data_IF_390556883982
#
_entry.id   IF_390556883982
#
_cell.length_a   1.000
_cell.length_b   1.000
_cell.length_c   1.000
_cell.angle_alpha   90.00
_cell.angle_beta   90.00
_cell.angle_gamma   90.00
#
_symmetry.space_group_name_H-M   'P 1'
#
loop_
_entity.id
_entity.type
_entity.pdbx_description
1 polymer ?
#
# COMPACT_ATOMS: atom_id res chain seq x y z
N UNK A 1 -1.08 0.39 -9.61
CA UNK A 1 0.62 0.38 -10.10
C UNK A 1 0.54 0.42 -11.85
N UNK A 2 1.37 1.56 -11.99
CA UNK A 2 1.48 1.31 -13.49
C UNK A 2 3.01 0.48 -13.68
N UNK A 3 3.28 0.13 -14.57
CA UNK A 3 4.75 -1.12 -15.01
C UNK A 3 5.54 0.12 -15.84
N UNK A 4 6.76 -0.18 -16.01
CA UNK A 4 7.40 0.82 -16.49
C UNK A 4 7.48 1.30 -18.05
N UNK A 5 6.51 0.31 -18.52
CA UNK A 5 5.82 1.20 -20.14
C UNK A 5 4.82 2.37 -19.93
N UNK A 6 4.32 2.57 -19.09
CA UNK A 6 3.40 3.80 -18.71
C UNK A 6 3.84 4.72 -18.39
N UNK A 7 3.19 5.83 -19.25
CA UNK A 7 3.25 7.46 -19.09
C UNK A 7 4.01 7.98 -17.78
N UNK A 8 3.01 7.51 -16.28
CA UNK A 8 3.90 7.68 -15.47
C UNK A 8 3.99 6.33 -14.40
N UNK A 9 4.90 5.37 -14.83
CA UNK A 9 5.48 4.51 -13.84
C UNK A 9 5.38 4.81 -12.29
N UNK A 10 5.34 3.27 -11.78
CA UNK A 10 6.06 2.89 -10.41
C UNK A 10 5.36 3.62 -9.51
N UNK A 11 4.33 4.30 -9.30
CA UNK A 11 3.32 4.45 -8.32
C UNK A 11 3.06 3.45 -6.70
N UNK A 12 3.49 2.20 -6.97
CA UNK A 12 2.82 1.15 -6.39
C UNK A 12 1.44 0.91 -6.68
N UNK A 13 0.60 0.20 -5.99
CA UNK A 13 -1.31 0.33 -5.71
C UNK A 13 -1.27 1.09 -4.24
N UNK A 14 -1.80 1.60 -4.31
CA UNK A 14 -2.51 2.83 -3.58
C UNK A 14 -3.97 2.22 -2.88
N UNK A 15 -4.40 2.66 -1.74
CA UNK A 15 -5.28 2.69 -0.78
C UNK A 15 -5.69 4.07 -0.30
N UNK A 16 -6.42 5.38 -1.14
CA UNK A 16 -6.73 6.25 0.35
C UNK A 16 -7.43 6.53 1.14
N UNK A 17 -7.61 7.03 1.92
CA UNK A 17 -8.62 7.03 2.77
C UNK A 17 -9.04 8.56 2.91
N UNK A 18 -10.18 9.09 3.24
CA UNK A 18 -11.25 9.98 3.07
C UNK A 18 -11.18 10.47 4.98
N UNK A 19 -10.45 11.26 5.03
CA UNK A 19 -10.50 12.04 6.37
C UNK A 19 -10.86 13.49 6.39
N UNK A 20 -11.69 13.62 5.46
CA UNK A 20 -12.42 14.76 5.66
C UNK A 20 -13.39 15.24 6.12
N UNK A 21 -13.98 14.34 7.07
CA UNK A 21 -15.08 14.10 7.52
C UNK A 21 -13.96 13.79 9.00
N UNK A 22 -14.79 15.04 10.24
CA UNK A 22 -14.53 14.53 12.08
C UNK A 22 -14.62 13.28 12.75
N UNK A 23 -15.22 12.74 12.28
CA UNK A 23 -15.41 10.82 12.90
C UNK A 23 -13.98 10.94 13.67
N UNK A 24 -12.59 11.37 12.79
CA UNK A 24 -11.59 10.56 13.61
C UNK A 24 -11.06 12.09 14.13
N UNK A 25 -10.60 12.09 15.06
CA UNK A 25 -10.28 13.31 16.26
C UNK A 25 -8.90 13.13 17.07
N UNK A 26 -8.62 13.78 17.83
CA UNK A 26 -7.34 13.58 18.50
C UNK A 26 -7.68 12.38 19.82
N UNK A 27 -6.39 11.86 20.28
CA UNK A 27 -6.48 10.80 21.39
C UNK A 27 -7.71 9.77 21.32
N UNK A 28 -8.34 9.49 20.11
CA UNK A 28 -8.82 8.47 20.25
C UNK A 28 -7.54 6.79 19.94
N UNK A 29 -8.65 5.68 20.38
CA UNK A 29 -7.83 4.69 20.80
C UNK A 29 -7.03 4.22 19.14
N UNK A 30 -5.86 3.73 19.22
CA UNK A 30 -5.58 2.84 17.44
C UNK A 30 -6.21 2.10 17.30
N UNK A 31 -7.21 1.39 18.14
CA UNK A 31 -8.52 0.59 17.59
C UNK A 31 -9.68 0.67 16.73
N UNK A 32 -9.89 2.25 17.10
CA UNK A 32 -10.87 3.28 16.70
C UNK A 32 -10.92 3.69 15.01
N UNK A 33 -9.32 3.65 14.44
CA UNK A 33 -9.09 4.01 13.63
C UNK A 33 -9.19 2.35 12.64
N UNK A 34 -8.85 2.65 10.90
CA UNK A 34 -8.92 1.50 10.14
C UNK A 34 -8.04 0.35 10.39
N UNK A 35 -8.57 -0.79 10.66
CA UNK A 35 -7.41 -2.01 10.68
C UNK A 35 -7.55 -2.31 9.33
N UNK A 36 -5.22 -2.52 9.37
CA UNK A 36 -4.85 -3.06 8.50
C UNK A 36 -4.67 -4.49 8.40
N UNK A 37 -5.01 -5.18 7.04
CA UNK A 37 -5.22 -6.95 7.87
C UNK A 37 -3.62 -7.51 7.13
N UNK A 38 -2.99 -8.54 7.76
CA UNK A 38 -2.06 -9.04 6.50
C UNK A 38 -2.95 -9.70 5.44
N UNK A 39 -2.21 -9.35 4.63
CA UNK A 39 -2.97 -9.95 2.85
C UNK A 39 -2.83 -11.71 2.86
N UNK A 40 -1.86 -12.11 3.46
CA UNK A 40 -1.69 -13.53 3.31
C UNK A 40 -1.43 -13.84 4.63
N UNK A 41 -0.85 -15.41 4.79
CA UNK A 41 -0.37 -16.29 5.77
C UNK A 41 1.21 -15.49 5.39
N UNK A 42 1.93 -15.67 6.72
CA UNK A 42 3.58 -14.93 6.43
C UNK A 42 4.40 -14.87 7.76
N UNK A 43 5.41 -14.49 7.93
CA UNK A 43 6.21 -13.77 8.66
C UNK A 43 6.76 -12.17 8.45
N UNK A 44 6.12 -11.35 9.66
CA UNK A 44 7.05 -10.06 9.35
C UNK A 44 8.54 -9.79 9.18
N UNK A 45 9.23 -9.42 8.12
CA UNK A 45 10.42 -8.75 7.55
C UNK A 45 11.18 -7.65 8.26
N UNK A 46 10.10 -6.74 8.06
CA UNK A 46 10.73 -5.02 8.53
C UNK A 46 9.65 -4.65 9.49
N UNK A 47 9.30 -3.68 10.22
CA UNK A 47 8.87 -2.93 10.57
C UNK A 47 9.79 -1.51 11.03
N UNK A 48 9.47 -0.75 10.33
CA UNK A 48 10.09 0.71 10.22
C UNK A 48 8.90 1.63 10.89
N UNK A 49 9.45 2.35 12.31
CA UNK A 49 8.21 2.66 13.07
C UNK A 49 7.66 4.21 13.15
N UNK A 50 9.09 5.09 12.10
CA UNK A 50 9.14 5.96 11.98
C UNK A 50 9.90 6.36 10.71
N UNK A 51 9.72 6.99 9.58
CA UNK A 51 10.06 7.32 8.18
C UNK A 51 9.50 8.62 7.83
N UNK A 52 10.86 9.48 7.70
CA UNK A 52 10.50 10.39 6.81
C UNK A 52 10.49 10.32 5.13
N UNK A 53 9.30 11.02 4.61
CA UNK A 53 8.96 11.11 3.32
C UNK A 53 8.99 12.72 3.09
N UNK A 54 9.74 13.47 1.80
CA UNK A 54 9.93 14.03 1.80
C UNK A 54 9.40 14.70 0.31
N UNK A 55 8.61 14.85 0.27
CA UNK A 55 8.00 15.57 -0.81
C UNK A 55 7.87 16.84 -1.07
N UNK A 56 8.46 17.68 -2.37
CA UNK A 56 8.05 18.86 -2.55
C UNK A 56 7.29 19.99 -2.66
N UNK A 57 6.38 18.91 -3.31
CA UNK A 57 4.78 19.21 -3.68
C UNK A 57 3.50 19.45 -2.21
N UNK A 58 3.83 17.79 -1.63
CA UNK A 58 2.95 18.02 -0.17
C UNK A 58 3.74 17.89 1.60
N UNK A 59 4.78 18.47 1.16
CA UNK A 59 5.74 19.02 2.45
C UNK A 59 6.39 18.08 2.57
N UNK A 60 6.90 17.79 4.10
CA UNK A 60 8.02 16.82 4.42
C UNK A 60 6.56 16.28 5.68
N UNK A 61 6.39 14.76 5.59
CA UNK A 61 5.34 13.91 6.70
C UNK A 61 6.36 12.25 6.62
N UNK A 62 5.77 11.83 7.70
CA UNK A 62 6.28 11.09 8.50
C UNK A 62 5.19 9.60 8.12
N UNK A 63 5.78 8.79 7.96
CA UNK A 63 5.21 7.05 7.55
C UNK A 63 5.45 5.57 8.68
N UNK A 64 4.99 4.58 8.41
CA UNK A 64 5.28 3.47 9.16
C UNK A 64 5.21 2.57 8.35
N UNK A 65 6.12 1.39 8.04
CA UNK A 65 6.53 0.61 7.17
C UNK A 65 6.13 -1.22 7.77
N UNK A 66 5.70 -1.60 7.32
CA UNK A 66 5.55 -3.27 7.65
C UNK A 66 6.03 -3.97 6.20
N UNK A 67 6.81 -5.10 6.38
CA UNK A 67 6.98 -5.52 4.97
C UNK A 67 7.31 -7.26 5.27
N UNK A 68 5.44 -7.89 5.05
CA UNK A 68 5.62 -9.38 5.00
C UNK A 68 5.81 -9.89 4.24
N UNK A 69 7.10 -11.18 4.27
CA UNK A 69 7.40 -12.11 3.46
C UNK A 69 6.33 -13.12 3.55
N UNK A 70 5.53 -13.29 2.18
CA UNK A 70 4.86 -14.12 1.96
C UNK A 70 5.00 -15.34 1.32
N UNK A 71 6.20 -15.42 0.21
CA UNK A 71 6.49 -16.60 -0.16
C UNK A 71 8.26 -16.53 -0.26
N UNK A 72 8.32 -17.71 -1.00
CA UNK A 72 9.65 -17.85 -1.74
C UNK A 72 9.74 -18.32 -3.26
N UNK A 73 10.36 -17.97 -3.92
CA UNK A 73 10.97 -18.85 -5.22
C UNK A 73 12.33 -18.78 -5.35
N UNK A 74 12.41 -19.81 -4.95
CA UNK A 74 13.69 -20.67 -5.22
C UNK A 74 14.64 -19.82 -3.68
N UNK A 75 15.56 -19.25 -4.14
CA UNK A 75 16.30 -18.83 -3.09
C UNK A 75 16.02 -16.96 -2.86
N UNK A 76 15.43 -16.75 -3.68
CA UNK A 76 14.61 -15.21 -3.50
C UNK A 76 13.60 -14.87 -2.67
N UNK A 77 13.19 -14.24 -1.64
CA UNK A 77 11.99 -13.58 -0.80
C UNK A 77 11.49 -13.17 -1.82
N UNK A 78 10.04 -13.62 -1.57
CA UNK A 78 9.48 -12.38 -2.17
C UNK A 78 7.95 -12.06 -0.93
N UNK A 79 8.13 -10.91 -0.60
CA UNK A 79 7.71 -9.71 0.25
C UNK A 79 6.40 -8.95 -0.34
N UNK A 80 5.33 -8.59 0.51
CA UNK A 80 4.00 -7.57 0.24
C UNK A 80 4.56 -6.69 1.29
N UNK A 81 4.47 -5.03 0.71
CA UNK A 81 5.23 -4.02 1.12
C UNK A 81 4.00 -3.09 1.83
N UNK A 82 3.95 -2.61 2.80
CA UNK A 82 2.90 -1.47 3.40
C UNK A 82 3.40 -0.75 3.85
N UNK A 83 3.39 0.79 3.03
CA UNK A 83 4.11 2.09 3.41
C UNK A 83 2.53 2.78 3.96
N UNK A 84 2.79 2.92 4.91
CA UNK A 84 1.46 3.97 5.75
C UNK A 84 1.67 4.85 5.92
N UNK A 85 1.24 5.94 5.06
CA UNK A 85 1.63 7.56 5.19
C UNK A 85 0.22 8.33 5.71
N UNK A 86 0.09 8.72 7.15
CA UNK A 86 -0.94 9.27 7.74
C UNK A 86 -0.47 11.11 6.93
N UNK A 87 0.37 11.35 6.21
CA UNK A 87 0.14 12.56 5.53
C UNK A 87 1.11 13.69 6.33
N UNK A 88 0.94 13.24 8.02
CA UNK A 88 1.30 13.93 8.80
C UNK A 88 3.01 14.19 9.73
N UNK A 89 3.80 15.28 10.05
CA UNK A 89 4.67 15.08 10.63
C UNK A 89 4.26 15.37 12.53
N UNK A 90 4.43 13.95 13.21
CA UNK A 90 3.97 14.30 14.64
C UNK A 90 5.02 14.77 15.64
N UNK A 91 6.07 15.37 15.17
CA UNK A 91 7.23 15.55 16.05
C UNK A 91 7.70 14.42 16.83
N UNK A 92 7.57 13.52 16.75
CA UNK A 92 7.61 12.29 17.79
C UNK A 92 8.02 11.15 17.08
N UNK A 93 9.24 10.28 17.04
CA UNK A 93 9.58 9.34 16.53
C UNK A 93 8.26 7.59 17.16
N UNK A 94 7.96 8.25 18.48
CA UNK A 94 7.39 6.73 18.97
C UNK A 94 5.62 7.19 18.67
N UNK A 95 5.80 8.13 18.00
CA UNK A 95 3.83 8.40 17.67
C UNK A 95 3.44 7.35 17.35
N UNK A 96 3.70 6.45 16.05
CA UNK A 96 3.07 5.55 15.85
C UNK A 96 3.06 3.88 16.11
N UNK A 97 3.97 4.13 16.95
CA UNK A 97 4.38 2.65 17.86
C UNK A 97 2.81 2.10 18.53
N UNK A 98 1.73 3.16 19.03
CA UNK A 98 0.63 2.20 19.34
C UNK A 98 -0.24 2.14 18.31
N UNK A 99 0.07 2.08 17.06
CA UNK A 99 -0.54 1.79 15.85
C UNK A 99 -0.03 0.41 15.33
N UNK A 100 0.96 -0.01 15.50
CA UNK A 100 1.72 -1.02 14.87
C UNK A 100 1.75 -2.21 16.15
N UNK A 101 0.74 -3.75 15.26
CA UNK A 101 0.42 -4.52 16.48
C UNK A 101 1.37 -5.66 16.08
N UNK A 102 2.48 -5.27 15.19
CA UNK A 102 3.44 -6.72 15.28
C UNK A 102 4.89 -6.27 15.14
N UNK A 103 5.82 -7.42 15.47
CA UNK A 103 7.18 -7.09 15.26
C UNK A 103 8.10 -7.79 14.11
N UNK A 104 8.80 -7.44 13.82
CA UNK A 104 10.06 -8.53 13.35
C UNK A 104 10.22 -10.07 13.50
N UNK A 105 9.91 -10.46 12.95
CA UNK A 105 10.04 -12.13 13.06
C UNK A 105 9.12 -12.80 13.43
N UNK A 106 7.56 -12.02 13.82
CA UNK A 106 6.06 -12.39 13.81
C UNK A 106 5.83 -13.56 12.85
N UNK A 107 5.09 -14.31 13.00
CA UNK A 107 4.40 -14.70 11.92
C UNK A 107 2.99 -14.48 12.08
N UNK A 108 2.19 -14.19 10.91
CA UNK A 108 1.06 -13.59 10.83
C UNK A 108 0.32 -14.63 9.88
N UNK A 109 -1.31 -14.45 10.00
CA UNK A 109 -2.45 -15.45 8.93
C UNK A 109 -2.62 -14.15 8.20
N UNK A 110 -3.39 -14.45 7.37
CA UNK A 110 -4.25 -13.99 6.63
C UNK A 110 -5.39 -13.48 7.05
N UNK A 111 -5.62 -12.36 7.36
CA UNK A 111 -6.79 -11.71 7.87
C UNK A 111 -6.64 -10.94 9.16
N UNK A 112 -5.26 -11.48 9.68
CA UNK A 112 -5.01 -10.49 10.87
C UNK A 112 -4.66 -9.44 11.12
N UNK A 113 -5.18 -8.26 11.92
CA UNK A 113 -5.06 -7.06 11.92
C UNK A 113 -2.95 -7.12 12.67
N UNK A 114 -2.78 -6.28 11.97
CA UNK A 114 -1.02 -6.16 11.64
C UNK A 114 -0.80 -4.49 11.92
N UNK A 115 -1.66 -3.49 11.75
CA UNK A 115 -1.45 -2.26 12.05
C UNK A 115 -2.94 -1.65 11.97
N UNK A 116 -3.02 -0.29 12.82
CA UNK A 116 -4.33 0.43 12.55
C UNK A 116 -3.83 1.55 11.63
N UNK A 117 -4.27 2.38 10.78
CA UNK A 117 -4.39 3.58 9.67
C UNK A 117 -4.47 4.96 10.60
N UNK A 118 -3.75 5.53 11.15
CA UNK A 118 -3.90 6.87 12.14
C UNK A 118 -4.08 7.90 10.79
N UNK A 119 -5.75 8.46 11.50
CA UNK A 119 -5.76 9.42 9.91
C UNK A 119 -5.74 10.97 11.09
N UNK A 120 -5.35 11.67 10.45
CA UNK A 120 -5.48 13.30 11.09
C UNK A 120 -6.77 13.81 10.93
N UNK A 121 -7.24 14.69 12.31
CA UNK A 121 -9.00 14.89 11.53
C UNK A 121 -8.89 16.18 10.80
N UNK A 122 -9.58 16.60 9.73
CA UNK A 122 -9.96 17.30 8.92
C UNK A 122 -8.55 17.34 8.20
N UNK A 123 -7.67 16.47 8.36
CA UNK A 123 -6.42 16.97 7.04
C UNK A 123 -6.61 16.98 5.28
N UNK A 124 -8.09 16.73 5.59
CA UNK A 124 -8.55 16.49 4.01
C UNK A 124 -8.24 15.00 3.23
N UNK A 125 -7.99 15.33 1.84
CA UNK A 125 -7.32 13.92 1.08
C UNK A 125 -6.24 13.14 1.17
N UNK A 126 -5.16 12.53 1.33
CA UNK A 126 -4.37 11.83 0.76
C UNK A 126 -3.47 11.12 1.91
N UNK A 127 -4.11 10.81 2.97
CA UNK A 127 -3.56 9.92 3.84
C UNK A 127 -3.74 8.20 2.91
N UNK A 128 -3.00 7.49 2.84
CA UNK A 128 -3.11 6.39 2.11
C UNK A 128 -2.12 5.12 2.41
N UNK A 129 -2.49 3.89 2.22
CA UNK A 129 -1.39 2.89 2.32
C UNK A 129 -0.88 2.60 0.67
N UNK A 130 0.38 2.89 0.46
CA UNK A 130 1.41 2.58 -0.84
C UNK A 130 1.77 1.09 -0.76
N UNK A 131 1.40 0.00 -1.35
CA UNK A 131 1.45 -1.36 -1.48
C UNK A 131 2.53 -1.70 -2.82
N UNK A 132 3.31 -2.87 -2.66
CA UNK A 132 3.39 -3.49 -3.65
C UNK A 132 4.13 -5.18 -3.14
N UNK A 133 4.24 -5.87 -4.22
CA UNK A 133 5.38 -6.93 -3.37
C UNK A 133 6.54 -6.72 -4.38
N UNK A 134 8.04 -6.87 -3.29
CA UNK A 134 9.44 -6.92 -3.62
C UNK A 134 9.79 -8.31 -3.98
N UNK A 135 10.19 -8.56 -4.94
CA UNK A 135 11.45 -9.97 -5.09
C UNK A 135 12.29 -9.73 -5.50
N UNK A 136 13.70 -10.18 -4.87
CA UNK A 136 14.66 -10.08 -4.92
C UNK A 136 15.59 -8.45 -5.46
N UNK A 137 14.98 -7.43 -4.42
CA UNK A 137 14.69 -6.27 -4.08
C UNK A 137 14.55 -5.23 -5.32
N UNK A 138 13.70 -5.90 -6.04
CA UNK A 138 12.78 -5.53 -7.30
C UNK A 138 11.20 -4.95 -7.02
N UNK A 139 10.37 -4.05 -7.25
CA UNK A 139 9.43 -3.64 -6.74
C UNK A 139 8.86 -4.60 -8.01
N UNK A 140 7.49 -4.88 -7.71
CA UNK A 140 6.71 -5.59 -8.27
C UNK A 140 5.17 -5.43 -8.44
N UNK A 141 4.35 -5.78 -9.30
CA UNK A 141 3.00 -5.79 -9.36
C UNK A 141 2.48 -6.10 -8.75
N UNK A 142 1.35 -5.72 -7.34
CA UNK A 142 1.04 -6.49 -6.45
C UNK A 142 -0.27 -7.53 -6.99
N UNK A 143 -0.09 -7.98 -8.15
CA UNK A 143 -1.31 -9.11 -8.84
C UNK A 143 -1.27 -10.41 -8.11
N UNK A 144 -1.52 -10.14 -7.34
CA UNK A 144 -1.82 -11.58 -6.20
C UNK A 144 -3.25 -11.70 -6.04
N UNK A 145 -4.24 -10.37 -6.03
CA UNK A 145 -5.73 -10.42 -5.72
C UNK A 145 -6.99 -11.23 -6.77
N UNK A 146 -7.92 -11.96 -6.39
CA UNK A 146 -8.42 -12.62 -7.05
C UNK A 146 -9.68 -11.49 -8.29
N UNK A 147 -9.92 -11.93 -8.77
CA UNK A 147 -10.79 -11.08 -10.20
C UNK A 147 -11.80 -10.17 -9.31
N UNK A 148 -12.54 -10.83 -7.98
CA UNK A 148 -13.16 -9.75 -7.19
C UNK A 148 -12.71 -8.98 -6.79
N UNK A 149 -11.91 -8.77 -6.16
CA UNK A 149 -11.21 -7.83 -5.37
C UNK A 149 -10.36 -6.58 -6.75
N UNK A 150 -9.73 -6.97 -7.49
CA UNK A 150 -9.33 -6.20 -8.67
C UNK A 150 -10.63 -5.74 -9.23
N UNK A 151 -11.71 -6.41 -9.39
CA UNK A 151 -13.12 -5.39 -10.18
C UNK A 151 -13.33 -4.65 -8.92
N UNK A 152 -13.41 -4.52 -7.56
CA UNK A 152 -13.42 -3.96 -6.58
C UNK A 152 -12.82 -2.60 -6.26
N UNK A 153 -11.06 -2.94 -6.66
CA UNK A 153 -10.30 -1.82 -6.71
C UNK A 153 -11.12 -1.24 -8.04
N UNK A 154 -11.08 -1.39 -9.36
CA UNK A 154 -11.11 -0.83 -10.61
C UNK A 154 -12.45 -0.19 -10.47
N UNK A 155 -13.59 -0.55 -9.98
CA UNK A 155 -15.29 0.17 -9.84
C UNK A 155 -14.97 1.59 -8.73
N UNK A 156 -13.39 1.64 -7.72
CA UNK A 156 -13.57 2.61 -7.48
C UNK A 156 -12.06 3.35 -7.68
N UNK A 157 -11.63 3.29 -9.10
CA UNK A 157 -10.29 3.93 -9.68
C UNK A 157 -10.83 5.33 -9.70
N UNK A 158 -9.79 6.16 -10.04
CA UNK A 158 -9.88 7.51 -10.16
C UNK A 158 -11.40 8.44 -9.38
N UNK A 159 -11.82 8.00 -8.24
CA UNK A 159 -12.61 8.74 -7.33
C UNK A 159 -12.16 9.60 -6.50
N UNK A 160 -10.67 9.63 -6.38
CA UNK A 160 -9.83 10.85 -5.78
C UNK A 160 -9.22 11.71 -6.53
N UNK A 161 -8.72 10.99 -7.33
CA UNK A 161 -8.67 12.13 -8.85
C UNK A 161 -7.81 11.34 -9.51
N UNK A 162 -7.33 11.64 -10.70
CA UNK A 162 -6.88 11.10 -12.39
C UNK A 162 -5.67 11.28 -12.18
N UNK A 163 -4.57 10.17 -12.76
CA UNK A 163 -3.26 9.97 -12.72
C UNK A 163 -2.83 11.13 -13.62
N UNK A 164 -1.20 11.84 -13.34
CA UNK A 164 -0.97 12.73 -13.78
C UNK A 164 -1.13 12.39 -15.67
N UNK A 165 -0.78 11.52 -15.85
CA UNK A 165 -1.07 11.12 -17.50
C UNK A 165 -2.66 11.45 -18.17
N UNK A 166 -3.49 11.58 -17.49
CA UNK A 166 -5.02 11.80 -17.40
C UNK A 166 -5.65 10.32 -18.11
N UNK A 167 -5.18 9.42 -17.49
CA UNK A 167 -6.03 8.31 -17.38
C UNK A 167 -7.03 8.32 -16.64
N UNK A 168 -8.01 7.49 -17.43
CA UNK A 168 -9.53 7.49 -16.47
C UNK A 168 -9.96 6.31 -16.49
N UNK A 169 -10.29 6.12 -15.62
CA UNK A 169 -11.25 4.32 -15.10
C UNK A 169 -11.45 3.61 -16.58
N UNK A 170 -12.09 4.13 -17.51
CA UNK A 170 -12.46 3.60 -18.63
C UNK A 170 -11.29 3.48 -19.96
N UNK A 171 -10.01 4.30 -19.55
CA UNK A 171 -8.87 3.63 -20.20
C UNK A 171 -8.24 2.79 -19.65
N UNK A 172 -8.36 2.33 -18.31
CA UNK A 172 -7.77 1.11 -17.61
C UNK A 172 -8.86 0.08 -17.87
N UNK A 173 -8.21 -1.25 -17.96
CA UNK A 173 -8.82 -2.62 -17.43
C UNK A 173 -9.30 -2.85 -16.03
N UNK A 174 -10.22 -3.57 -15.39
CA UNK A 174 -10.44 -4.33 -14.36
C UNK A 174 -9.02 -5.00 -14.14
N UNK A 175 -7.39 -4.53 -13.90
CA UNK A 175 -6.30 -5.05 -13.47
C UNK A 175 -5.55 -4.50 -12.39
N UNK A 176 -4.87 -5.44 -11.78
CA UNK A 176 -3.83 -4.32 -10.90
C UNK A 176 -2.14 -5.02 -11.43
N UNK A 177 -1.94 -4.05 -11.90
CA UNK A 177 -0.63 -3.63 -12.94
C UNK A 177 -1.13 -3.27 -14.44
N UNK A 178 -0.81 -2.30 -14.51
CA UNK A 178 -1.01 -1.18 -16.34
C UNK A 178 -0.15 -1.62 -16.99
N UNK A 179 0.22 -2.07 -18.39
CA UNK A 179 1.42 -2.00 -18.88
C UNK A 179 2.54 -2.50 -18.26
N UNK A 180 2.33 -3.98 -17.85
CA UNK A 180 3.51 -4.48 -16.34
C UNK A 180 4.30 -4.76 -17.92
N UNK A 181 5.63 -5.24 -17.85
CA UNK A 181 6.59 -6.30 -18.10
C UNK A 181 6.61 -7.41 -17.78
N UNK A 182 7.31 -8.54 -17.96
CA UNK A 182 7.68 -9.56 -17.67
C UNK A 182 8.50 -9.72 -16.01
N UNK A 183 9.55 -8.61 -15.94
CA UNK A 183 9.97 -8.40 -14.64
C UNK A 183 9.45 -7.84 -13.46
N UNK A 184 8.22 -7.15 -13.96
CA UNK A 184 7.42 -6.48 -12.84
C UNK A 184 6.17 -7.27 -12.83
N UNK A 185 5.91 -8.65 -13.68
CA UNK A 185 5.07 -9.61 -12.72
C UNK A 185 5.47 -10.36 -11.80
N UNK A 186 5.04 -10.52 -10.97
CA UNK A 186 5.17 -11.65 -9.64
C UNK A 186 4.90 -13.15 -9.89
N UNK A 187 4.73 -13.48 -11.38
CA UNK A 187 4.92 -14.60 -11.66
C UNK A 187 5.56 -14.75 -12.96
N UNK A 188 6.62 -13.82 -13.09
CA UNK A 188 7.34 -13.73 -14.33
C UNK A 188 6.50 -14.43 -16.00
N UNK A 189 5.74 -13.83 -16.16
CA UNK A 189 4.68 -14.28 -17.22
C UNK A 189 4.14 -13.26 -18.58
N UNK A 190 4.60 -11.79 -17.39
CA UNK A 190 4.12 -10.67 -18.65
C UNK A 190 2.56 -10.07 -18.37
N UNK A 191 2.33 -9.36 -18.56
CA UNK A 191 0.94 -9.03 -19.36
C UNK A 191 0.12 -10.54 -20.31
N UNK A 192 -1.30 -10.72 -19.32
CA UNK A 192 -1.53 -11.90 -20.32
C UNK A 192 -3.01 -11.50 -20.17
N UNK A 193 -3.55 -11.28 -20.91
CA UNK A 193 -4.86 -10.90 -21.63
C UNK A 193 -6.26 -11.34 -20.97
N UNK A 194 -5.77 -12.32 -20.19
CA UNK A 194 -6.61 -13.01 -18.99
C UNK A 194 -5.95 -14.08 -18.39
N UNK A 195 -6.47 -14.72 -17.08
CA UNK A 195 -6.19 -16.20 -16.87
C UNK A 195 -8.03 -16.74 -16.58
#
# INVERSE_FOLDING_TARGET
FKGLSALSPHQGGHIHFDNTDTSYHDGMSPIEYPPIYAVADGKILRVDKYFKVSNPNDGDHYKYDIELLIAKDGNKSVSFSYSIESMIDPGNESFYEPYILVEKGQKVKKGEIIAYMYLSPGYGIGAHIHFQINKDNKHMSPSIFNDDIVQSFHDKWDIFGQDSDGSTSNDLPPCIGYKISEEENPFDTGFKETL
#
